data_IF_612145880288
#
_entry.id   IF_612145880288
#
_cell.length_a   1.000
_cell.length_b   1.000
_cell.length_c   1.000
_cell.angle_alpha   90.00
_cell.angle_beta   90.00
_cell.angle_gamma   90.00
#
_symmetry.space_group_name_H-M   'P 1'
#
loop_
_entity.id
_entity.type
_entity.pdbx_description
1 polymer ?
#
# COMPACT_ATOMS: atom_id res chain seq x y z
N UNK A 1 -23.25 9.45 -18.25
CA UNK A 1 -23.04 8.53 -17.48
C UNK A 1 -22.92 8.71 -15.90
N UNK A 2 -23.62 8.70 -14.94
CA UNK A 2 -23.32 9.16 -13.54
C UNK A 2 -22.53 8.63 -12.77
N UNK A 3 -21.40 9.43 -12.00
CA UNK A 3 -20.29 9.10 -11.30
C UNK A 3 -21.36 9.14 -10.22
N UNK A 4 -20.98 8.02 -9.12
CA UNK A 4 -21.97 7.36 -7.95
C UNK A 4 -21.08 8.02 -7.06
N UNK A 5 -21.63 9.01 -5.73
CA UNK A 5 -21.06 9.61 -4.93
C UNK A 5 -20.53 8.99 -4.34
N UNK A 6 -19.02 7.98 -4.34
CA UNK A 6 -18.69 7.40 -2.61
C UNK A 6 -18.00 8.19 -1.60
N UNK A 7 -18.77 7.80 -0.44
CA UNK A 7 -17.98 8.36 0.35
C UNK A 7 -16.98 7.72 0.93
N UNK A 8 -15.72 8.59 1.34
CA UNK A 8 -14.82 7.95 2.04
C UNK A 8 -15.06 7.23 3.46
N UNK A 9 -14.76 5.91 3.18
CA UNK A 9 -15.15 5.74 4.95
C UNK A 9 -13.09 5.51 5.53
N UNK A 10 -13.07 6.42 6.69
CA UNK A 10 -11.52 6.67 6.79
C UNK A 10 -11.31 5.39 7.64
N UNK A 11 -10.47 4.56 7.39
CA UNK A 11 -10.40 3.61 8.24
C UNK A 11 -8.64 3.60 8.90
N UNK A 12 -9.05 4.09 10.19
CA UNK A 12 -7.89 4.46 11.13
C UNK A 12 -7.61 2.87 11.57
N UNK A 13 -6.26 2.59 11.39
CA UNK A 13 -5.85 1.58 12.20
C UNK A 13 -4.86 1.83 13.04
N UNK A 14 -4.82 1.92 14.42
CA UNK A 14 -4.33 2.57 15.70
C UNK A 14 -3.28 1.19 15.96
N UNK A 15 -1.64 1.27 15.62
CA UNK A 15 -0.91 0.67 16.32
C UNK A 15 -0.60 0.95 17.45
N UNK A 16 -0.79 0.84 17.98
CA UNK A 16 -0.82 0.82 19.79
C UNK A 16 0.85 0.78 20.34
N UNK A 17 1.88 1.31 20.12
CA UNK A 17 3.43 0.96 20.95
C UNK A 17 3.58 1.57 21.79
N UNK A 18 3.44 1.02 23.47
CA UNK A 18 3.87 1.06 24.21
C UNK A 18 4.99 2.09 24.55
N UNK A 19 4.60 3.35 25.33
CA UNK A 19 6.42 4.26 25.84
C UNK A 19 6.58 3.73 27.29
N UNK A 20 7.41 3.94 27.22
CA UNK A 20 8.69 4.17 28.07
C UNK A 20 9.52 5.21 28.27
N UNK A 21 8.92 6.58 28.77
CA UNK A 21 9.71 7.41 28.57
C UNK A 21 10.48 7.82 29.40
N UNK A 22 11.97 8.07 29.43
CA UNK A 22 12.81 9.00 30.29
C UNK A 22 13.22 9.52 29.57
N UNK A 23 13.27 11.44 30.55
CA UNK A 23 13.59 12.08 30.35
C UNK A 23 14.71 12.48 29.69
N UNK A 24 14.84 13.46 28.83
CA UNK A 24 16.16 14.08 28.30
C UNK A 24 15.25 15.04 27.39
N UNK A 25 15.24 16.23 27.40
CA UNK A 25 15.31 17.58 26.68
C UNK A 25 15.72 17.54 25.52
N UNK A 26 15.30 16.59 24.44
CA UNK A 26 15.35 16.73 22.93
C UNK A 26 13.89 17.16 22.88
N UNK A 27 13.77 18.73 22.08
CA UNK A 27 12.53 18.71 21.31
C UNK A 27 12.28 18.04 20.14
N UNK A 28 11.73 16.68 20.75
CA UNK A 28 11.65 15.79 19.26
C UNK A 28 10.08 16.59 18.61
N UNK A 29 10.72 16.90 17.54
CA UNK A 29 9.45 16.89 16.73
C UNK A 29 8.50 15.65 16.61
N UNK A 30 7.55 16.46 17.16
CA UNK A 30 6.71 15.04 17.63
C UNK A 30 6.16 14.94 16.15
N UNK A 31 6.37 13.80 15.39
CA UNK A 31 6.22 13.43 14.17
C UNK A 31 4.91 12.75 14.77
N UNK A 32 3.60 13.10 14.00
CA UNK A 32 2.37 12.27 13.81
C UNK A 32 2.39 10.66 14.14
N UNK A 33 1.73 10.26 14.02
CA UNK A 33 1.17 8.54 13.85
C UNK A 33 1.18 8.71 12.78
N UNK A 34 1.44 6.86 12.49
CA UNK A 34 2.15 6.22 11.23
C UNK A 34 0.72 5.76 10.47
N UNK A 35 -0.13 6.50 9.49
CA UNK A 35 -1.15 6.31 9.32
C UNK A 35 -1.36 5.49 8.13
N UNK A 36 -2.30 4.58 7.33
CA UNK A 36 -2.75 4.38 5.77
C UNK A 36 -3.82 4.85 5.54
N UNK A 37 -3.50 5.56 4.50
CA UNK A 37 -4.80 6.07 4.46
C UNK A 37 -5.41 6.01 2.92
N UNK A 38 -6.63 5.43 2.69
CA UNK A 38 -7.01 5.42 0.94
C UNK A 38 -7.15 7.15 0.45
N UNK A 39 -6.56 6.97 -0.66
CA UNK A 39 -6.30 8.44 -1.58
C UNK A 39 -6.94 8.11 -2.97
N UNK A 40 -7.04 6.99 -3.68
CA UNK A 40 -7.64 7.02 -4.55
C UNK A 40 -7.96 5.68 -4.93
N UNK A 41 -8.71 5.39 -5.92
CA UNK A 41 -9.04 3.94 -6.60
C UNK A 41 -8.71 4.64 -8.48
N UNK A 42 -8.00 3.10 -9.20
CA UNK A 42 -8.00 3.11 -10.55
C UNK A 42 -8.74 2.10 -10.95
N UNK A 43 -9.74 2.11 -11.97
CA UNK A 43 -10.27 0.74 -12.71
C UNK A 43 -10.04 0.42 -14.05
N UNK A 44 -9.56 -0.72 -13.98
CA UNK A 44 -9.00 -1.06 -15.02
C UNK A 44 -10.00 -2.33 -15.80
N UNK A 45 -9.30 -2.38 -16.44
CA UNK A 45 -9.48 -3.97 -16.71
C UNK A 45 -8.44 -4.90 -17.14
N UNK A 46 -8.70 -6.36 -16.38
CA UNK A 46 -7.95 -7.56 -16.31
C UNK A 46 -8.48 -8.73 -17.17
N UNK A 47 -8.15 -9.18 -18.23
CA UNK A 47 -8.60 -10.63 -18.92
C UNK A 47 -9.75 -10.41 -19.07
N UNK A 48 -10.39 -9.15 -19.72
CA UNK A 48 -11.84 -9.34 -19.92
C UNK A 48 -12.67 -8.60 -19.08
N UNK A 49 -12.28 -8.61 -17.67
CA UNK A 49 -12.85 -7.88 -16.73
C UNK A 49 -12.75 -6.87 -16.16
N UNK A 50 -13.49 -6.21 -15.39
CA UNK A 50 -13.71 -5.00 -15.01
C UNK A 50 -13.13 -5.08 -13.64
N UNK A 51 -11.80 -4.49 -12.94
CA UNK A 51 -11.16 -4.81 -11.75
C UNK A 51 -11.23 -3.58 -11.44
N UNK A 52 -10.59 -3.22 -9.94
CA UNK A 52 -10.13 -1.77 -9.57
C UNK A 52 -8.64 -1.98 -8.55
N UNK A 53 -7.82 -1.41 -8.72
CA UNK A 53 -6.90 -0.92 -8.17
C UNK A 53 -6.53 0.20 -6.98
N UNK A 54 -6.36 -0.02 -5.54
CA UNK A 54 -6.76 0.84 -4.46
C UNK A 54 -4.78 1.57 -4.14
N UNK A 55 -4.98 3.16 -3.67
CA UNK A 55 -3.78 3.87 -3.36
C UNK A 55 -3.92 4.08 -2.11
N UNK A 56 -3.03 3.12 -1.54
CA UNK A 56 -3.12 3.75 0.26
C UNK A 56 -1.58 4.65 0.17
N UNK A 57 -1.53 5.69 0.95
CA UNK A 57 -1.20 6.43 1.51
C UNK A 57 -0.29 6.15 2.87
N UNK A 58 0.67 5.72 2.61
CA UNK A 58 1.59 5.75 4.20
C UNK A 58 2.59 7.02 4.90
N UNK A 59 1.84 7.37 6.00
CA UNK A 59 2.31 8.93 6.25
C UNK A 59 3.47 8.40 7.22
N UNK A 60 4.64 9.44 7.73
CA UNK A 60 5.43 8.91 8.17
C UNK A 60 6.59 8.01 8.55
N UNK A 61 6.58 7.41 6.94
CA UNK A 61 7.22 6.29 6.89
C UNK A 61 8.59 6.23 7.43
N UNK A 62 8.98 7.30 7.30
CA UNK A 62 10.87 7.72 7.52
C UNK A 62 11.03 7.72 9.09
N UNK A 63 10.31 8.19 9.97
CA UNK A 63 10.02 7.48 11.29
C UNK A 63 9.48 6.13 11.71
N UNK A 64 8.91 5.70 10.74
CA UNK A 64 8.34 4.09 10.98
C UNK A 64 8.30 3.20 10.35
N UNK A 65 9.08 2.57 10.32
CA UNK A 65 9.73 1.51 8.77
C UNK A 65 9.10 0.25 8.87
N UNK A 66 8.21 -0.02 7.64
CA UNK A 66 7.03 -1.17 7.47
C UNK A 66 7.76 -2.27 6.59
N UNK A 67 7.94 -3.62 6.61
CA UNK A 67 8.58 -4.56 6.06
C UNK A 67 7.40 -5.36 5.15
N UNK A 68 8.40 -5.96 3.95
CA UNK A 68 6.99 -6.57 2.69
C UNK A 68 6.19 -7.03 3.22
N UNK A 69 6.29 -8.17 4.21
CA UNK A 69 4.73 -8.86 4.85
C UNK A 69 4.21 -7.76 5.83
N UNK A 70 4.41 -6.61 6.12
CA UNK A 70 3.35 -5.88 7.21
C UNK A 70 2.71 -5.35 5.65
N UNK A 71 3.10 -4.98 4.29
CA UNK A 71 2.75 -4.17 3.60
C UNK A 71 1.71 -5.15 3.02
N UNK A 72 2.39 -6.73 2.74
CA UNK A 72 1.12 -7.77 2.05
C UNK A 72 0.12 -7.85 3.48
N UNK A 73 -0.10 -7.92 4.69
CA UNK A 73 -0.71 -8.35 5.32
C UNK A 73 -1.69 -7.47 5.65
N UNK A 74 -1.54 -5.68 5.62
CA UNK A 74 -2.73 -4.65 5.56
C UNK A 74 -3.28 -5.08 4.13
N UNK A 75 -2.40 -5.27 2.67
CA UNK A 75 -3.00 -5.49 1.78
C UNK A 75 -4.36 -6.03 1.84
N UNK A 76 -3.90 -7.72 2.62
CA UNK A 76 -5.02 -8.62 2.87
C UNK A 76 -5.81 -8.34 3.42
N UNK A 77 -5.69 -7.41 4.47
CA UNK A 77 -6.59 -7.14 5.52
C UNK A 77 -7.85 -6.25 4.96
N UNK A 78 -7.00 -5.20 4.39
CA UNK A 78 -8.03 -4.01 3.30
C UNK A 78 -9.23 -4.40 2.21
N UNK A 79 -8.26 -5.93 1.84
CA UNK A 79 -9.48 -6.26 0.94
C UNK A 79 -10.85 -7.06 1.70
N UNK A 80 -10.57 -7.85 2.37
CA UNK A 80 -11.01 -7.71 3.62
C UNK A 80 -12.30 -7.42 3.99
N UNK A 81 -12.01 -5.93 4.39
CA UNK A 81 -13.05 -5.12 5.34
C UNK A 81 -13.55 -4.22 3.94
N UNK A 82 -12.95 -4.10 2.65
CA UNK A 82 -13.80 -3.11 1.76
C UNK A 82 -15.07 -3.68 0.75
N UNK A 83 -15.86 -3.06 1.15
CA UNK A 83 -17.14 -3.24 0.00
C UNK A 83 -17.02 -2.99 -1.69
N UNK A 84 -17.18 -3.61 -2.04
CA UNK A 84 -16.82 -3.14 -3.87
C UNK A 84 -17.54 -4.51 -4.75
N UNK A 85 -17.72 -4.41 -5.72
CA UNK A 85 -18.70 -5.36 -6.59
C UNK A 85 -17.44 -4.95 -7.66
N UNK A 86 -16.81 -5.28 -7.55
CA UNK A 86 -15.58 -5.01 -8.69
C UNK A 86 -14.58 -6.31 -7.73
N UNK A 87 -14.07 -7.19 -8.21
CA UNK A 87 -12.72 -8.04 -8.18
C UNK A 87 -11.71 -6.67 -7.68
N UNK A 88 -10.96 -6.73 -6.82
CA UNK A 88 -9.66 -5.67 -6.14
C UNK A 88 -8.18 -6.16 -7.19
N UNK A 89 -7.73 -6.03 -8.55
CA UNK A 89 -6.94 -6.63 -8.78
C UNK A 89 -4.79 -5.87 -8.21
N UNK A 90 -5.08 -5.03 -7.29
CA UNK A 90 -3.66 -4.14 -6.44
C UNK A 90 -4.10 -3.55 -5.51
N UNK A 91 -3.94 -3.52 -4.44
CA UNK A 91 -3.33 -2.14 -3.54
C UNK A 91 -1.90 -1.79 -3.53
N UNK A 92 -1.78 -0.89 -3.97
CA UNK A 92 -0.29 0.30 -4.22
C UNK A 92 -0.38 1.03 -3.03
N UNK A 93 0.96 0.82 -2.33
CA UNK A 93 0.88 1.99 -0.95
C UNK A 93 1.98 2.99 -1.69
N UNK A 94 1.48 4.16 -1.52
CA UNK A 94 2.79 5.30 -1.68
C UNK A 94 3.08 5.77 -0.06
N UNK A 95 3.82 6.67 -0.61
CA UNK A 95 4.67 7.28 0.82
C UNK A 95 4.19 8.45 0.38
N UNK A 96 3.89 9.08 1.89
CA UNK A 96 3.71 10.70 1.38
C UNK A 96 4.75 11.54 2.30
N UNK A 97 5.87 11.85 1.33
CA UNK A 97 6.77 12.97 2.70
C UNK A 97 6.37 13.95 3.29
N UNK A 98 7.15 14.24 4.49
CA UNK A 98 6.15 14.70 5.95
C UNK A 98 6.39 16.51 5.00
N UNK A 99 5.27 17.02 5.34
CA UNK A 99 4.84 18.91 4.03
C UNK A 99 4.82 18.46 3.04
N UNK A 100 5.03 17.50 2.27
CA UNK A 100 5.04 17.48 1.17
C UNK A 100 3.15 17.22 0.46
N UNK A 101 2.84 17.35 -0.88
CA UNK A 101 1.97 17.31 -1.52
C UNK A 101 1.89 16.20 -2.39
N UNK A 102 0.99 15.27 -2.26
CA UNK A 102 0.82 13.79 -3.15
C UNK A 102 0.32 14.50 -4.39
N UNK A 103 0.81 13.92 -5.91
CA UNK A 103 0.19 14.73 -6.92
C UNK A 103 -1.21 13.96 -7.14
N UNK A 104 -1.41 14.13 -8.04
CA UNK A 104 -2.72 13.80 -8.67
C UNK A 104 -2.81 12.58 -9.11
N UNK A 105 -3.54 11.28 -8.88
CA UNK A 105 -3.97 10.11 -8.92
C UNK A 105 -3.67 9.06 -10.09
N UNK A 106 -2.95 9.43 -10.47
CA UNK A 106 -2.16 8.25 -11.34
C UNK A 106 -0.98 8.10 -11.38
N UNK A 107 -0.49 6.45 -11.08
CA UNK A 107 0.61 5.72 -11.21
C UNK A 107 1.83 6.27 -12.00
N UNK A 108 1.66 7.06 -12.82
CA UNK A 108 2.43 7.66 -13.87
C UNK A 108 3.08 8.78 -13.45
N UNK A 109 2.39 9.84 -12.71
CA UNK A 109 2.80 11.04 -11.73
C UNK A 109 3.44 10.43 -10.18
N UNK A 110 3.15 9.26 -9.88
CA UNK A 110 3.55 8.83 -9.12
C UNK A 110 5.62 8.31 -9.13
N UNK A 111 5.10 7.51 -9.95
CA UNK A 111 6.94 7.05 -10.17
C UNK A 111 8.16 7.68 -10.70
N UNK A 112 7.04 9.02 -11.42
CA UNK A 112 8.08 10.36 -11.87
C UNK A 112 8.45 11.62 -10.81
N UNK A 113 7.67 11.07 -9.74
CA UNK A 113 8.04 11.83 -8.81
C UNK A 113 9.42 10.85 -7.45
N UNK A 114 10.64 10.76 -8.13
CA UNK A 114 11.92 10.48 -7.42
C UNK A 114 11.93 10.30 -6.17
N UNK A 115 11.13 10.97 -5.25
CA UNK A 115 11.03 10.87 -3.71
C UNK A 115 9.98 10.00 -3.67
N UNK A 116 9.83 9.53 -3.76
CA UNK A 116 8.26 8.49 -3.03
C UNK A 116 8.63 7.23 -2.96
N UNK A 117 8.66 6.31 -2.25
CA UNK A 117 8.75 4.82 -2.14
C UNK A 117 7.05 4.34 -2.63
N UNK A 118 7.14 3.11 -3.56
CA UNK A 118 5.95 2.57 -3.99
C UNK A 118 6.01 0.77 -3.66
N UNK A 119 5.34 0.01 -3.45
CA UNK A 119 4.78 -0.83 -2.88
C UNK A 119 3.84 -1.65 -3.44
N UNK A 120 3.85 -1.98 -4.66
CA UNK A 120 2.67 -2.55 -4.98
C UNK A 120 2.37 -4.33 -4.76
N UNK A 121 0.99 -4.31 -4.22
CA UNK A 121 0.76 -6.35 -3.94
C UNK A 121 -0.54 -6.14 -5.53
N UNK A 122 -0.09 -7.35 -6.36
CA UNK A 122 -0.99 -7.79 -7.53
C UNK A 122 -1.33 -8.81 -6.43
N UNK A 123 -3.00 -9.00 -6.89
CA UNK A 123 -3.80 -10.23 -6.65
C UNK A 123 -3.85 -10.91 -8.25
N UNK A 124 -3.53 -12.41 -7.66
CA UNK A 124 -4.11 -13.41 -8.74
C UNK A 124 -5.61 -13.41 -8.38
N UNK A 125 -6.11 -12.99 -9.72
CA UNK A 125 -7.80 -13.13 -9.98
C UNK A 125 -8.34 -14.01 -11.09
N UNK A 126 -7.25 -14.92 -10.89
CA UNK A 126 -7.50 -16.78 -12.02
C UNK A 126 -8.82 -16.72 -11.80
N UNK A 127 -10.03 -16.28 -12.64
CA UNK A 127 -11.63 -16.77 -12.59
C UNK A 127 -11.84 -18.40 -12.54
N UNK A 128 -11.02 -18.89 -11.31
CA UNK A 128 -11.97 -20.26 -10.89
C UNK A 128 -12.66 -20.21 -9.92
N UNK A 129 -14.40 -19.98 -10.15
CA UNK A 129 -15.05 -20.79 -9.73
C UNK A 129 -15.74 -20.26 -8.50
N UNK A 130 -14.68 -19.55 -7.23
CA UNK A 130 -15.53 -19.12 -6.36
C UNK A 130 -15.40 -17.61 -5.86
N UNK A 131 -16.34 -16.82 -6.18
CA UNK A 131 -16.70 -15.46 -5.56
C UNK A 131 -15.95 -15.56 -3.86
N UNK A 132 -16.28 -16.55 -3.46
CA UNK A 132 -15.89 -16.38 -2.00
C UNK A 132 -14.14 -16.71 -1.28
N UNK A 133 -13.75 -16.90 -2.53
CA UNK A 133 -12.00 -17.08 -2.64
C UNK A 133 -11.16 -16.16 -2.26
N UNK A 134 -10.26 -15.57 -1.07
CA UNK A 134 -9.92 -14.81 -0.82
C UNK A 134 -8.70 -14.48 -1.72
N UNK A 135 -8.36 -13.56 -2.64
CA UNK A 135 -7.44 -13.35 -3.52
C UNK A 135 -5.80 -13.69 -3.30
N UNK A 136 -5.16 -14.43 -3.67
CA UNK A 136 -3.87 -14.35 -3.78
C UNK A 136 -2.61 -13.46 -4.32
N UNK A 137 -1.81 -13.40 -3.51
CA UNK A 137 -0.62 -12.48 -4.00
C UNK A 137 -0.35 -13.53 -4.91
N UNK A 138 -0.17 -12.45 -6.21
CA UNK A 138 0.81 -12.74 -7.85
C UNK A 138 2.11 -12.24 -7.65
N UNK A 139 1.87 -11.05 -7.38
CA UNK A 139 3.12 -10.17 -7.66
C UNK A 139 3.65 -9.05 -6.82
N UNK A 140 4.52 -8.83 -6.18
CA UNK A 140 5.03 -8.23 -5.83
C UNK A 140 5.72 -7.06 -6.43
N UNK A 141 5.27 -5.21 -6.77
CA UNK A 141 6.52 -4.50 -6.56
C UNK A 141 7.16 -3.43 -6.23
N UNK A 142 8.05 -3.13 -5.84
CA UNK A 142 8.88 -2.37 -4.72
C UNK A 142 9.69 -1.15 -5.62
N UNK A 143 9.40 -0.03 -5.55
CA UNK A 143 9.88 1.12 -6.90
C UNK A 143 10.76 2.29 -5.20
N UNK A 144 11.87 2.01 -5.27
CA UNK A 144 12.54 3.12 -4.31
C UNK A 144 13.78 3.93 -5.33
N UNK A 145 14.39 4.92 -5.12
CA UNK A 145 15.10 5.77 -5.83
C UNK A 145 15.60 5.63 -7.08
N UNK A 146 14.25 5.40 -8.11
CA UNK A 146 13.84 5.23 -9.79
C UNK A 146 14.44 3.85 -9.91
N UNK A 147 14.77 3.08 -8.84
CA UNK A 147 15.35 1.37 -9.15
C UNK A 147 13.33 1.03 -9.10
N UNK A 148 13.24 0.25 -9.53
CA UNK A 148 11.95 -0.69 -9.75
C UNK A 148 12.23 -2.07 -9.75
N UNK A 149 11.73 -2.80 -9.32
CA UNK A 149 11.42 -4.59 -9.08
C UNK A 149 10.30 -4.95 -9.47
N UNK A 150 10.16 -5.65 -9.72
CA UNK A 150 8.84 -6.98 -10.09
C UNK A 150 9.41 -8.49 -9.36
N UNK A 151 8.55 -8.78 -8.36
CA UNK A 151 8.76 -10.32 -8.05
C UNK A 151 7.52 -10.72 -8.70
N UNK A 152 7.49 -11.92 -9.42
CA UNK A 152 6.36 -12.94 -9.99
C UNK A 152 6.22 -14.24 -9.69
N UNK A 153 7.60 -14.89 -9.57
CA UNK A 153 7.59 -16.22 -9.28
C UNK A 153 7.43 -16.55 -7.83
N UNK A 154 6.63 -17.36 -7.34
CA UNK A 154 5.95 -17.75 -5.88
C UNK A 154 7.12 -18.01 -5.05
N UNK A 155 8.25 -18.76 -5.35
CA UNK A 155 9.59 -18.50 -5.18
C UNK A 155 10.20 -17.28 -4.44
N UNK A 156 10.02 -16.28 -4.56
CA UNK A 156 11.05 -15.32 -4.71
C UNK A 156 9.56 -14.17 -4.10
N UNK A 157 8.17 -14.42 -4.05
CA UNK A 157 7.19 -13.73 -3.22
C UNK A 157 7.55 -14.54 -2.08
N UNK A 158 7.10 -15.53 -1.48
CA UNK A 158 7.61 -16.36 -0.24
C UNK A 158 9.29 -15.81 0.83
N UNK A 159 9.97 -16.03 -0.41
CA UNK A 159 11.35 -15.27 -0.01
C UNK A 159 11.21 -13.81 0.61
N UNK A 160 10.73 -13.26 0.00
CA UNK A 160 10.56 -11.56 0.08
C UNK A 160 9.69 -11.47 1.23
N UNK A 161 8.63 -12.13 1.14
CA UNK A 161 7.29 -12.31 2.68
C UNK A 161 8.40 -12.90 3.96
N UNK A 162 9.34 -13.68 3.88
CA UNK A 162 10.02 -13.71 4.87
C UNK A 162 11.61 -12.61 5.20
N UNK A 163 11.63 -12.12 4.43
CA UNK A 163 12.75 -10.60 4.66
C UNK A 163 11.93 -9.85 6.19
N UNK A 164 12.73 -9.50 7.14
CA UNK A 164 12.43 -8.82 8.12
C UNK A 164 13.21 -7.23 8.13
N UNK A 165 14.09 -6.77 7.30
CA UNK A 165 14.74 -6.07 6.92
C UNK A 165 13.47 -4.75 6.66
N UNK A 166 12.83 -3.72 7.05
CA UNK A 166 12.31 -2.67 6.46
C UNK A 166 12.30 -2.41 4.53
N UNK A 167 11.68 -2.08 4.34
CA UNK A 167 11.48 -1.50 2.91
C UNK A 167 12.48 -0.34 2.94
N UNK A 168 13.59 -0.22 2.22
CA UNK A 168 14.03 0.96 1.74
C UNK A 168 13.10 2.25 1.69
N UNK A 169 13.12 3.16 2.33
CA UNK A 169 12.26 4.41 1.58
C UNK A 169 12.84 5.77 1.36
N UNK A 170 14.33 5.47 0.99
CA UNK A 170 15.17 6.66 0.38
C UNK A 170 15.01 7.60 1.52
N UNK A 171 15.10 7.63 2.88
CA UNK A 171 14.86 8.62 4.21
C UNK A 171 15.93 7.84 5.12
#
# INVERSE_FOLDING_TARGET
>A
MQLGNYKPIYMVLLLMSSILCSNTGCKNKQYGEQEILFYYRDIGNNNGYKTYGDYLVVTNYINKSITIRQFANIAQQYIDTIKSDLPVSAITFVGKKPGGKLPAGNWDTYMKQKKYFVVGIDFNNSLSKNANQKPEISSISISWNEKWKMYIQQSEIDSLLNVKEPVDTGF
#
